data_IF_377004948930
#
_entry.id   IF_377004948930
#
_cell.length_a   1.000
_cell.length_b   1.000
_cell.length_c   1.000
_cell.angle_alpha   90.00
_cell.angle_beta   90.00
_cell.angle_gamma   90.00
#
_symmetry.space_group_name_H-M   'P 1'
#
loop_
_entity.id
_entity.type
_entity.pdbx_description
1 polymer ?
#
# COMPACT_ATOMS: atom_id res chain seq x y z
N UNK A 1 -10.43 9.53 -3.87
CA UNK A 1 -9.62 8.73 -3.68
C UNK A 1 -10.08 8.67 -1.80
N UNK A 2 -10.39 7.69 -1.30
CA UNK A 2 -10.06 7.21 -0.12
C UNK A 2 -9.01 6.63 0.15
N UNK A 3 -7.87 6.74 0.72
CA UNK A 3 -6.69 5.87 1.26
C UNK A 3 -7.30 5.16 2.17
N UNK A 4 -6.45 3.54 1.92
CA UNK A 4 -7.00 2.18 3.49
C UNK A 4 -5.88 1.22 3.50
N UNK A 5 -5.35 1.36 4.56
CA UNK A 5 -4.32 0.54 5.05
C UNK A 5 -5.13 -0.81 5.29
N UNK A 6 -4.31 -1.74 4.74
CA UNK A 6 -5.04 -3.21 5.03
C UNK A 6 -3.59 -3.94 5.37
N UNK A 7 -4.01 -4.80 5.95
CA UNK A 7 -3.07 -5.70 7.05
C UNK A 7 -3.91 -7.00 7.00
N UNK A 8 -3.10 -8.26 6.76
CA UNK A 8 -3.64 -9.64 6.78
C UNK A 8 -2.43 -10.13 7.13
N UNK A 9 -2.35 -11.38 7.71
CA UNK A 9 -1.25 -12.08 7.78
C UNK A 9 -1.26 -13.41 6.53
N UNK A 10 0.17 -13.24 6.41
CA UNK A 10 0.69 -14.12 5.18
C UNK A 10 0.50 -15.43 5.05
N UNK A 11 0.60 -16.21 3.86
CA UNK A 11 0.65 -17.59 4.03
C UNK A 11 1.85 -18.10 3.89
N UNK A 12 2.73 -17.35 3.73
CA UNK A 12 4.60 -17.92 4.04
C UNK A 12 4.54 -17.65 5.49
N UNK A 13 3.38 -16.94 6.01
CA UNK A 13 4.03 -16.54 7.67
C UNK A 13 4.64 -15.63 7.76
N UNK A 14 4.15 -14.46 8.92
CA UNK A 14 4.40 -13.09 8.83
C UNK A 14 3.16 -12.31 8.48
N UNK A 15 3.53 -10.74 8.19
CA UNK A 15 2.42 -9.51 8.29
C UNK A 15 2.68 -9.15 6.74
N UNK A 16 1.67 -9.17 5.65
CA UNK A 16 1.43 -8.55 4.75
C UNK A 16 0.82 -6.74 4.99
N UNK A 17 1.10 -5.85 4.76
CA UNK A 17 0.34 -4.55 4.62
C UNK A 17 0.28 -4.07 3.55
N UNK A 18 -0.37 -3.74 2.60
CA UNK A 18 -0.68 -2.77 1.61
C UNK A 18 -1.94 -1.47 1.77
N UNK A 19 -1.49 -0.85 0.67
CA UNK A 19 -2.22 0.21 0.92
C UNK A 19 -2.86 0.74 -0.66
N UNK A 20 -4.07 0.84 -0.42
CA UNK A 20 -4.77 0.88 -1.60
C UNK A 20 -5.73 2.04 -1.62
N UNK A 21 -6.98 2.18 -2.12
CA UNK A 21 -7.92 3.29 -2.21
C UNK A 21 -9.42 2.23 -2.59
N UNK A 22 -10.81 3.21 -2.75
CA UNK A 22 -11.83 2.94 -3.04
C UNK A 22 -12.29 2.29 -4.34
N UNK A 23 -11.40 3.15 -5.14
CA UNK A 23 -12.14 2.65 -7.12
C UNK A 23 -10.52 1.23 -7.01
N UNK A 24 -9.96 0.84 -6.43
CA UNK A 24 -9.13 -0.57 -6.40
C UNK A 24 -10.07 -1.62 -5.21
N UNK A 25 -11.19 -2.19 -5.67
CA UNK A 25 -11.95 -2.97 -4.51
C UNK A 25 -11.21 -4.46 -4.49
N UNK A 26 -10.20 -5.00 -5.17
CA UNK A 26 -9.73 -6.11 -5.07
C UNK A 26 -8.37 -5.96 -4.69
N UNK A 27 -7.77 -5.89 -4.20
CA UNK A 27 -6.13 -5.34 -3.63
C UNK A 27 -5.29 -5.74 -4.70
N UNK A 28 -5.74 -5.37 -5.68
CA UNK A 28 -4.39 -6.38 -6.92
C UNK A 28 -3.80 -5.22 -7.49
N UNK A 29 -3.71 -4.00 -7.66
CA UNK A 29 -3.16 -2.99 -8.00
C UNK A 29 -2.72 -1.96 -6.72
N UNK A 30 -2.27 -2.18 -5.47
CA UNK A 30 -2.31 -0.96 -4.34
C UNK A 30 -0.93 -0.02 -4.67
N UNK A 31 -1.11 0.92 -3.84
CA UNK A 31 -0.03 2.17 -4.00
C UNK A 31 1.26 1.42 -3.44
N UNK A 32 1.10 0.82 -2.64
CA UNK A 32 2.17 0.63 -1.80
C UNK A 32 2.03 -1.11 -0.74
N UNK A 33 3.32 -1.91 -1.30
CA UNK A 33 3.00 -3.56 -0.77
C UNK A 33 3.89 -3.75 0.12
N UNK A 34 4.20 -4.73 1.06
CA UNK A 34 5.11 -5.18 1.44
C UNK A 34 4.43 -6.52 2.16
N UNK A 35 4.96 -7.45 2.12
CA UNK A 35 4.27 -9.21 2.46
C UNK A 35 4.94 -9.75 3.31
N UNK A 36 6.00 -9.00 4.40
CA UNK A 36 7.14 -9.65 4.70
C UNK A 36 7.51 -9.04 6.06
N UNK A 37 6.79 -8.61 7.16
CA UNK A 37 6.61 -8.14 8.28
C UNK A 37 6.82 -9.27 9.65
N UNK A 38 7.92 -9.39 10.39
CA UNK A 38 8.06 -10.51 11.47
C UNK A 38 6.90 -10.34 12.52
N UNK A 39 6.12 -8.86 12.49
CA UNK A 39 4.76 -8.91 13.69
C UNK A 39 3.92 -8.20 12.84
N UNK A 40 2.77 -8.02 13.41
CA UNK A 40 1.93 -7.34 13.23
C UNK A 40 2.25 -5.63 13.64
N UNK A 41 2.89 -5.59 14.81
CA UNK A 41 2.97 -4.15 15.26
C UNK A 41 3.62 -3.59 14.33
N UNK A 42 5.17 -4.25 13.41
CA UNK A 42 5.63 -3.66 12.84
C UNK A 42 4.97 -3.43 11.25
N UNK A 43 3.98 -4.18 10.97
CA UNK A 43 3.30 -3.74 9.51
C UNK A 43 2.19 -2.64 9.75
N UNK A 44 1.68 -2.73 11.10
CA UNK A 44 0.73 -1.60 11.69
C UNK A 44 1.68 -0.43 11.41
N UNK A 45 3.00 -0.12 12.85
CA UNK A 45 3.48 0.87 12.09
C UNK A 45 4.11 1.89 10.80
N UNK A 46 4.88 0.31 10.27
CA UNK A 46 5.02 0.46 8.51
C UNK A 46 3.92 1.31 8.08
N UNK A 47 3.18 0.37 7.88
CA UNK A 47 1.72 1.03 7.14
C UNK A 47 1.09 2.44 7.69
N UNK A 48 0.93 2.45 8.80
CA UNK A 48 0.75 3.90 9.14
C UNK A 48 1.14 5.42 8.90
N UNK A 49 2.81 4.44 8.55
CA UNK A 49 3.81 5.91 8.72
C UNK A 49 3.42 5.92 6.73
N UNK A 50 3.79 4.69 5.93
CA UNK A 50 3.47 4.96 4.33
C UNK A 50 2.07 5.75 4.13
N UNK A 51 1.17 5.37 4.78
CA UNK A 51 -0.17 6.30 4.85
C UNK A 51 -0.06 7.57 5.10
N UNK A 52 0.50 7.72 6.15
CA UNK A 52 0.50 9.56 6.29
C UNK A 52 1.63 9.89 5.25
N UNK A 53 2.45 9.86 4.72
CA UNK A 53 3.27 10.12 3.54
C UNK A 53 2.35 10.29 2.43
N UNK A 54 2.06 9.06 1.87
CA UNK A 54 1.29 9.03 0.48
C UNK A 54 -0.15 9.84 0.70
N UNK A 55 -0.81 10.14 1.90
CA UNK A 55 -1.63 10.94 1.87
C UNK A 55 -1.34 12.90 2.12
N UNK A 56 0.15 12.44 2.41
CA UNK A 56 0.64 14.03 2.15
C UNK A 56 0.89 14.18 0.49
N UNK A 57 1.36 13.29 -0.43
CA UNK A 57 1.34 13.52 -1.33
C UNK A 57 0.69 13.30 -2.62
N UNK A 58 -0.61 13.29 -2.11
CA UNK A 58 -1.82 13.25 -2.61
C UNK A 58 -2.63 14.50 -2.46
N UNK A 59 -2.23 15.21 -1.29
CA UNK A 59 -2.57 16.43 -1.42
C UNK A 59 -1.90 17.03 -1.99
N UNK A 60 -0.61 16.60 -2.05
CA UNK A 60 0.28 18.35 -2.70
C UNK A 60 0.39 18.28 -4.13
N UNK A 61 0.14 16.77 -5.24
CA UNK A 61 -0.03 16.42 -6.50
C UNK A 61 -1.45 16.21 -7.13
N UNK A 62 -2.00 15.74 -6.26
CA UNK A 62 -3.52 15.62 -7.01
C UNK A 62 -3.69 14.06 -7.29
N UNK A 63 -2.04 13.28 -7.10
CA UNK A 63 -2.63 12.08 -8.00
C UNK A 63 -1.46 10.78 -7.48
N UNK A 64 -1.21 9.53 -7.14
CA UNK A 64 -0.22 8.60 -6.85
C UNK A 64 -0.56 7.76 -8.07
N UNK A 65 0.69 7.43 -8.33
CA UNK A 65 1.26 6.04 -9.01
C UNK A 65 0.91 4.94 -8.28
N UNK A 66 0.47 3.81 -9.17
CA UNK A 66 0.00 2.38 -8.83
C UNK A 66 1.10 1.76 -8.84
N UNK A 67 1.11 0.46 -8.41
CA UNK A 67 2.42 -0.05 -8.55
C UNK A 67 2.54 -0.69 -9.75
N UNK A 68 1.59 -0.91 -10.31
CA UNK A 68 1.85 -1.43 -11.59
C UNK A 68 2.42 -0.32 -12.55
N UNK A 69 2.05 0.85 -12.63
CA UNK A 69 3.07 1.96 -13.51
C UNK A 69 4.04 1.80 -13.49
N UNK A 70 4.92 1.21 -12.14
CA UNK A 70 6.20 1.33 -12.52
C UNK A 70 7.00 -0.20 -13.30
N UNK A 71 5.90 -1.16 -13.43
CA UNK A 71 6.18 -2.40 -14.18
C UNK A 71 5.96 -2.17 -15.47
N UNK A 72 5.52 -1.28 -16.09
CA UNK A 72 4.92 -1.33 -17.64
C UNK A 72 6.71 -0.03 -17.62
N UNK A 73 7.44 -0.38 -18.19
CA UNK A 73 8.12 -0.06 -18.78
C UNK A 73 8.12 0.31 -20.32
N UNK A 74 7.34 1.38 -20.96
CA UNK A 74 6.80 1.73 -22.11
C UNK A 74 8.51 1.21 -22.88
N UNK A 75 8.44 0.33 -23.49
CA UNK A 75 9.89 0.23 -24.72
C UNK A 75 8.84 -0.92 -25.78
#
# INVERSE_FOLDING_TARGET
>A
MKLRLHIHHAYAGGWCADIDDDHDRQPDDPYWCVDRWPTLQDALTAGCEQLANLTTTLKKTHTLPRLSSYLDPAT
#
